data_IF_152089768913
#
_entry.id   IF_152089768913
#
_cell.length_a   1.000
_cell.length_b   1.000
_cell.length_c   1.000
_cell.angle_alpha   90.00
_cell.angle_beta   90.00
_cell.angle_gamma   90.00
#
_symmetry.space_group_name_H-M   'P 1'
#
loop_
_entity.id
_entity.type
_entity.pdbx_description
1 polymer ?
#
# COMPACT_ATOMS: atom_id res chain seq x y z
N UNK A 1 -37.75 7.58 39.62
CA UNK A 1 -38.84 8.19 39.40
C UNK A 1 -38.55 9.42 38.53
N UNK A 2 -37.79 9.76 37.57
CA UNK A 2 -39.26 9.89 35.95
C UNK A 2 -38.70 10.39 35.18
N UNK A 3 -38.06 8.96 34.32
CA UNK A 3 -37.62 9.31 32.69
C UNK A 3 -38.49 8.93 31.90
N UNK A 4 -39.29 7.59 32.60
CA UNK A 4 -40.36 7.03 31.62
C UNK A 4 -42.24 8.05 32.01
N UNK A 5 -42.32 8.40 32.97
CA UNK A 5 -43.59 9.57 33.44
C UNK A 5 -43.08 10.51 32.44
N UNK A 6 -42.08 11.12 32.49
CA UNK A 6 -41.97 12.66 31.34
C UNK A 6 -42.00 12.61 30.05
N UNK A 7 -41.86 11.18 29.41
CA UNK A 7 -41.64 10.87 27.95
C UNK A 7 -43.10 10.60 27.83
N UNK A 8 -44.07 9.66 29.10
CA UNK A 8 -45.33 9.75 28.48
C UNK A 8 -46.74 11.11 28.58
N UNK A 9 -45.76 12.40 29.18
CA UNK A 9 -46.73 13.09 28.94
C UNK A 9 -46.41 14.60 28.07
N UNK A 10 -45.28 14.17 27.10
CA UNK A 10 -44.82 14.91 25.84
C UNK A 10 -45.58 14.65 24.63
N UNK A 11 -45.73 13.22 24.39
CA UNK A 11 -45.42 13.30 23.17
C UNK A 11 -46.70 11.76 22.91
N UNK A 12 -47.89 12.15 22.72
CA UNK A 12 -49.03 11.24 22.00
C UNK A 12 -48.71 10.09 20.78
N UNK A 13 -48.55 8.95 21.03
CA UNK A 13 -47.64 8.15 20.18
C UNK A 13 -49.67 7.88 19.27
N UNK A 14 -48.90 7.54 18.08
CA UNK A 14 -50.14 6.60 17.32
C UNK A 14 -50.79 5.26 17.74
N UNK A 15 -51.95 5.05 18.22
CA UNK A 15 -52.65 4.31 18.73
C UNK A 15 -51.80 2.79 18.12
N UNK A 16 -51.44 2.59 16.80
CA UNK A 16 -51.06 1.18 16.58
C UNK A 16 -49.52 1.22 16.50
N UNK A 17 -48.42 2.25 17.13
CA UNK A 17 -47.19 2.08 17.45
C UNK A 17 -46.90 2.02 19.05
N UNK A 18 -47.98 2.75 19.86
CA UNK A 18 -47.92 2.65 21.61
C UNK A 18 -47.61 1.25 21.63
N UNK A 19 -48.06 0.33 21.37
CA UNK A 19 -47.57 -1.10 21.98
C UNK A 19 -46.39 -1.44 22.00
N UNK A 20 -45.46 -1.07 20.82
CA UNK A 20 -44.29 -1.42 20.98
C UNK A 20 -43.20 -0.37 21.39
N UNK A 21 -43.84 1.19 21.62
CA UNK A 21 -42.96 2.31 22.06
C UNK A 21 -42.78 1.85 23.39
N UNK A 22 -43.91 1.14 24.32
CA UNK A 22 -43.63 0.67 26.08
C UNK A 22 -43.18 -0.25 25.96
N UNK A 23 -43.49 -1.64 25.26
CA UNK A 23 -42.28 -2.63 25.35
C UNK A 23 -40.92 -2.46 25.13
N UNK A 24 -40.23 -1.41 24.18
CA UNK A 24 -39.24 -0.49 24.00
C UNK A 24 -39.15 0.04 25.12
N UNK A 25 -39.45 1.09 25.55
CA UNK A 25 -39.65 1.65 27.14
C UNK A 25 -39.21 0.90 28.28
N UNK A 26 -40.25 -0.13 28.18
CA UNK A 26 -39.48 -1.15 29.43
C UNK A 26 -38.59 -1.67 29.15
N UNK A 27 -37.92 -1.98 27.74
CA UNK A 27 -36.25 -2.79 28.20
C UNK A 27 -35.04 -1.91 28.51
N UNK A 28 -35.87 -0.08 27.86
CA UNK A 28 -34.69 0.75 27.98
C UNK A 28 -34.57 0.63 29.77
N UNK A 29 -35.91 0.97 30.46
CA UNK A 29 -35.99 0.99 31.35
C UNK A 29 -34.91 0.28 32.15
N UNK A 30 -35.45 -1.64 32.06
CA UNK A 30 -34.75 -2.19 32.34
C UNK A 30 -33.25 -2.71 32.12
N UNK A 31 -33.09 -2.24 30.90
CA UNK A 31 -31.75 -1.82 30.71
C UNK A 31 -30.61 -1.12 31.16
N UNK A 32 -31.56 0.06 31.77
CA UNK A 32 -31.01 0.96 32.49
C UNK A 32 -30.40 0.78 34.33
N UNK A 33 -31.59 0.28 34.88
CA UNK A 33 -31.79 -0.54 35.84
C UNK A 33 -30.53 -1.45 36.44
N UNK A 34 -30.89 -2.34 35.23
CA UNK A 34 -29.69 -3.89 35.48
C UNK A 34 -27.70 -3.50 35.20
N UNK A 35 -27.83 -1.81 34.44
CA UNK A 35 -26.91 -1.88 34.19
C UNK A 35 -26.36 -0.72 35.37
N UNK A 36 -25.45 -1.69 36.25
CA UNK A 36 -24.63 -1.16 37.81
C UNK A 36 -24.10 0.32 37.17
N UNK A 37 -24.49 1.27 36.92
CA UNK A 37 -23.36 2.85 36.46
C UNK A 37 -22.21 3.29 37.56
N UNK A 38 -22.46 2.83 38.82
CA UNK A 38 -21.61 2.72 40.50
C UNK A 38 -20.40 1.95 39.47
N UNK A 39 -20.73 0.68 39.84
CA UNK A 39 -19.63 -0.52 38.71
C UNK A 39 -19.09 -0.28 37.52
N UNK A 40 -19.96 0.55 36.57
CA UNK A 40 -19.24 1.19 35.15
C UNK A 40 -17.87 1.99 35.57
N UNK A 41 -18.70 2.93 36.62
CA UNK A 41 -17.88 4.19 36.57
C UNK A 41 -16.72 3.70 37.50
N UNK A 42 -16.36 2.64 38.22
CA UNK A 42 -15.18 2.17 39.21
C UNK A 42 -14.80 1.63 37.98
N UNK A 43 -15.44 0.62 37.14
CA UNK A 43 -14.44 -0.37 35.98
C UNK A 43 -13.50 0.94 35.21
N UNK A 44 -14.45 2.08 34.83
CA UNK A 44 -13.43 3.09 33.82
C UNK A 44 -12.41 4.02 35.13
N UNK A 45 -12.56 4.13 36.25
CA UNK A 45 -11.22 4.41 36.85
C UNK A 45 -10.63 3.42 37.55
N UNK A 46 -10.98 2.29 37.21
CA UNK A 46 -9.79 0.82 36.96
C UNK A 46 -8.93 1.02 35.71
N UNK A 47 -9.77 1.06 34.65
CA UNK A 47 -9.05 1.09 33.23
C UNK A 47 -8.28 2.46 32.76
N UNK A 48 -9.03 3.84 33.44
CA UNK A 48 -8.29 4.31 32.93
C UNK A 48 -6.89 5.00 33.06
N UNK A 49 -6.30 4.91 33.74
CA UNK A 49 -4.21 4.97 33.67
C UNK A 49 -4.37 4.05 32.55
N UNK A 50 -4.40 2.73 33.10
CA UNK A 50 -3.91 1.63 31.32
C UNK A 50 -4.13 2.12 29.87
N UNK A 51 -5.21 2.67 30.18
CA UNK A 51 -5.51 3.41 28.78
C UNK A 51 -4.99 4.49 28.45
N UNK A 52 -4.71 5.58 29.27
CA UNK A 52 -3.56 6.66 29.36
C UNK A 52 -2.33 5.93 28.91
N UNK A 53 -1.81 5.30 29.92
CA UNK A 53 -0.58 4.87 29.78
C UNK A 53 0.33 3.95 28.36
N UNK A 54 -1.21 3.38 27.56
CA UNK A 54 -0.58 2.58 26.29
C UNK A 54 -1.32 3.11 25.48
N UNK A 55 -2.24 4.18 25.40
CA UNK A 55 -2.73 4.95 23.86
C UNK A 55 -2.71 6.22 23.87
N UNK A 56 -1.98 6.74 25.08
CA UNK A 56 -1.71 8.30 24.52
C UNK A 56 -0.14 8.50 24.17
N UNK A 57 0.75 7.65 24.14
CA UNK A 57 1.81 7.99 23.75
C UNK A 57 1.73 7.01 22.43
N UNK A 58 1.01 6.23 21.88
CA UNK A 58 0.88 5.39 20.57
C UNK A 58 0.13 7.46 20.10
N UNK A 59 -0.96 7.69 20.40
CA UNK A 59 -1.42 8.77 19.44
C UNK A 59 -0.62 9.72 19.62
N UNK A 60 0.26 10.04 20.46
CA UNK A 60 1.64 11.04 20.67
C UNK A 60 2.81 10.87 19.16
N UNK A 61 2.99 9.51 18.93
CA UNK A 61 3.83 9.14 18.05
C UNK A 61 3.11 9.41 16.74
N UNK A 62 1.77 8.63 16.71
CA UNK A 62 0.75 9.05 15.35
C UNK A 62 1.11 10.97 14.99
N UNK A 63 0.76 11.38 15.59
CA UNK A 63 1.01 13.05 15.53
C UNK A 63 2.08 13.57 15.22
N UNK A 64 3.17 13.07 15.79
CA UNK A 64 4.93 13.32 15.67
C UNK A 64 5.02 12.82 14.13
N UNK A 65 4.82 11.68 14.21
CA UNK A 65 5.06 11.28 12.57
C UNK A 65 4.08 11.64 11.59
N UNK A 66 2.60 12.16 12.08
CA UNK A 66 2.12 12.93 11.17
C UNK A 66 2.58 14.56 10.48
N UNK A 67 3.43 15.05 11.62
CA UNK A 67 4.14 16.00 11.70
C UNK A 67 5.18 16.15 10.63
N UNK A 68 5.60 15.14 10.82
CA UNK A 68 6.77 14.63 9.67
C UNK A 68 6.27 14.08 8.31
N UNK A 69 5.41 13.54 8.28
CA UNK A 69 4.77 13.44 6.99
C UNK A 69 3.87 15.03 6.16
N UNK A 70 3.28 15.69 6.49
CA UNK A 70 3.28 17.06 6.99
C UNK A 70 3.93 17.59 6.31
N UNK A 71 5.64 17.52 6.97
CA UNK A 71 6.28 18.47 6.42
C UNK A 71 7.51 17.71 5.07
N UNK A 72 7.10 16.48 4.70
CA UNK A 72 8.17 15.93 3.72
C UNK A 72 6.84 16.10 2.55
N UNK A 73 5.57 15.78 2.36
CA UNK A 73 4.06 16.55 1.58
C UNK A 73 4.81 18.00 1.33
N UNK A 74 4.58 18.80 2.38
CA UNK A 74 4.92 20.18 2.24
C UNK A 74 6.03 20.65 1.60
N UNK A 75 7.10 19.76 1.60
CA UNK A 75 8.24 20.10 0.78
C UNK A 75 7.94 19.99 -0.72
N UNK A 76 6.86 19.05 -1.22
CA UNK A 76 6.27 19.15 -2.20
C UNK A 76 5.04 19.60 -3.11
N UNK A 77 4.86 21.01 -2.22
CA UNK A 77 4.01 21.88 -2.59
C UNK A 77 3.86 22.59 -3.89
N UNK A 78 5.04 23.09 -4.13
CA UNK A 78 4.91 23.84 -5.63
C UNK A 78 4.44 22.54 -6.51
N UNK A 79 4.81 21.16 -6.40
CA UNK A 79 4.41 20.17 -7.95
C UNK A 79 3.08 19.98 -7.65
N UNK A 80 2.34 20.13 -5.90
CA UNK A 80 1.19 19.29 -5.88
C UNK A 80 0.28 20.91 -5.98
N UNK A 81 0.80 22.19 -5.97
CA UNK A 81 0.06 23.18 -6.81
C UNK A 81 0.02 23.27 -7.99
N UNK A 82 1.18 23.48 -9.21
CA UNK A 82 0.80 22.81 -10.70
C UNK A 82 0.22 21.66 -11.05
N UNK A 83 -0.08 20.45 -10.41
CA UNK A 83 -0.73 19.54 -10.68
C UNK A 83 -2.18 19.66 -10.37
N UNK A 84 -2.74 20.53 -9.11
CA UNK A 84 -4.02 21.32 -8.78
C UNK A 84 -4.15 21.75 -10.15
N UNK A 85 -3.59 22.67 -10.86
CA UNK A 85 -3.61 23.40 -12.10
C UNK A 85 -4.13 22.76 -13.01
N UNK A 86 -3.70 21.39 -12.93
CA UNK A 86 -4.09 20.64 -14.28
C UNK A 86 -5.36 20.10 -14.25
N UNK A 87 -5.51 19.49 -13.46
CA UNK A 87 -6.91 18.51 -12.72
C UNK A 87 -6.58 18.52 -10.98
N UNK A 88 -7.82 18.04 -10.88
CA UNK A 88 -8.94 18.34 -9.83
C UNK A 88 -8.19 16.52 -8.84
N UNK A 89 -8.51 15.66 -10.29
CA UNK A 89 -7.55 14.22 -9.59
C UNK A 89 -6.57 14.44 -9.87
N UNK A 90 -5.53 14.59 -10.83
CA UNK A 90 -4.03 15.21 -10.53
C UNK A 90 -3.34 15.47 -9.38
N UNK A 91 -3.93 17.15 -9.28
CA UNK A 91 -3.64 16.64 -7.61
C UNK A 91 -3.96 15.69 -6.46
N UNK A 92 -4.90 15.34 -6.61
CA UNK A 92 -5.48 14.53 -5.27
C UNK A 92 -4.27 13.34 -5.74
N UNK A 93 -3.76 12.65 -6.89
CA UNK A 93 -3.21 11.54 -6.83
C UNK A 93 -1.61 12.27 -6.51
N UNK A 94 -0.95 13.19 -7.24
CA UNK A 94 0.02 13.86 -6.71
C UNK A 94 0.24 13.72 -4.82
N UNK A 95 -1.16 14.49 -4.52
CA UNK A 95 -1.47 14.54 -3.04
C UNK A 95 -0.91 12.92 -2.72
N UNK A 96 -1.48 11.79 -3.25
CA UNK A 96 -1.22 10.60 -2.23
C UNK A 96 -0.21 10.19 -2.97
N UNK A 97 0.29 9.90 -3.79
CA UNK A 97 1.73 9.87 -3.86
C UNK A 97 2.45 10.34 -3.16
N UNK A 98 2.76 11.26 -2.95
CA UNK A 98 3.64 12.01 -2.09
C UNK A 98 3.33 11.67 -0.74
N UNK A 99 2.23 11.53 0.01
CA UNK A 99 2.12 10.63 1.12
C UNK A 99 2.97 9.28 1.11
N UNK A 100 2.38 8.81 0.64
CA UNK A 100 2.76 7.04 0.02
C UNK A 100 4.44 7.15 0.22
N UNK A 101 4.56 8.41 -0.56
CA UNK A 101 6.45 8.28 -0.68
C UNK A 101 7.09 8.34 0.87
N UNK A 102 6.65 9.73 0.96
CA UNK A 102 6.81 10.29 2.64
C UNK A 102 6.84 8.81 3.65
N UNK A 103 5.69 7.96 3.49
CA UNK A 103 5.51 6.84 4.27
C UNK A 103 6.58 5.86 3.89
N UNK A 104 6.91 5.73 2.96
CA UNK A 104 7.54 4.48 2.23
C UNK A 104 9.54 5.21 2.91
N UNK A 105 9.06 6.28 2.65
CA UNK A 105 11.04 7.18 2.97
C UNK A 105 10.94 6.99 4.40
N UNK A 106 10.09 7.16 5.29
CA UNK A 106 10.09 7.62 7.03
C UNK A 106 10.07 6.14 7.51
N UNK A 107 9.42 4.98 7.66
CA UNK A 107 8.95 3.93 7.85
C UNK A 107 9.48 2.70 7.78
N UNK A 108 9.81 3.03 6.35
CA UNK A 108 10.53 1.61 5.30
C UNK A 108 11.82 1.92 4.61
N UNK A 109 12.02 3.23 5.26
CA UNK A 109 13.30 3.55 4.18
C UNK A 109 13.45 3.12 2.64
N UNK A 110 12.45 3.15 2.05
CA UNK A 110 11.99 2.28 0.88
C UNK A 110 12.96 2.55 0.03
N UNK A 111 13.26 1.98 -1.15
CA UNK A 111 13.58 2.72 -2.12
C UNK A 111 13.41 1.68 -3.36
N UNK A 112 13.98 2.21 -4.68
CA UNK A 112 14.08 1.61 -5.93
C UNK A 112 15.28 1.21 -6.52
N UNK A 113 15.78 0.65 -7.13
CA UNK A 113 16.64 0.22 -7.85
C UNK A 113 16.23 0.00 -9.17
N UNK A 114 17.19 0.29 -10.17
CA UNK A 114 16.34 0.15 -11.54
C UNK A 114 15.51 1.02 -12.24
N UNK A 115 15.28 2.33 -11.27
CA UNK A 115 13.94 3.12 -12.12
C UNK A 115 14.26 3.56 -13.63
N UNK A 116 15.67 3.75 -13.46
CA UNK A 116 16.07 3.86 -15.05
C UNK A 116 16.01 3.18 -15.91
N UNK A 117 15.18 1.55 -15.89
CA UNK A 117 14.74 1.15 -16.65
C UNK A 117 13.24 1.66 -17.10
N UNK A 118 12.79 2.33 -16.56
CA UNK A 118 11.27 2.55 -16.31
C UNK A 118 11.50 3.85 -17.72
N UNK A 119 11.04 3.36 -18.94
CA UNK A 119 10.80 4.37 -20.06
C UNK A 119 9.97 5.75 -19.43
N UNK A 120 10.56 6.76 -20.20
CA UNK A 120 9.99 8.57 -19.48
C UNK A 120 8.93 8.51 -21.09
N UNK A 121 8.45 7.87 -22.35
CA UNK A 121 7.32 8.29 -22.91
C UNK A 121 7.31 6.92 -22.75
N UNK A 122 6.10 5.94 -23.82
CA UNK A 122 5.49 4.76 -24.44
C UNK A 122 5.16 4.15 -23.48
N UNK A 123 4.75 2.77 -23.96
CA UNK A 123 4.04 1.82 -22.51
C UNK A 123 5.59 1.07 -21.92
N UNK A 124 5.02 0.48 -20.76
CA UNK A 124 6.25 -0.68 -20.18
C UNK A 124 4.98 -1.56 -19.40
N UNK A 125 4.86 -3.04 -19.04
CA UNK A 125 4.56 -3.91 -18.82
C UNK A 125 5.67 -4.60 -17.41
N UNK A 126 5.04 -4.17 -15.98
CA UNK A 126 5.55 -4.68 -15.31
C UNK A 126 5.09 -6.00 -14.82
N UNK A 127 5.99 -7.31 -14.92
CA UNK A 127 5.80 -8.43 -13.95
C UNK A 127 6.19 -8.90 -13.11
N UNK A 128 5.33 -9.09 -11.55
CA UNK A 128 6.11 -9.27 -10.56
C UNK A 128 5.95 -10.16 -9.51
N UNK A 129 6.76 -10.60 -8.89
CA UNK A 129 6.24 -10.93 -7.99
C UNK A 129 5.51 -10.98 -6.97
N UNK A 130 4.09 -11.61 -6.23
CA UNK A 130 3.20 -10.81 -5.58
C UNK A 130 3.75 -11.00 -3.97
N UNK A 131 3.76 -9.68 -3.41
CA UNK A 131 3.78 -9.88 -1.76
C UNK A 131 2.52 -10.29 -0.92
N UNK A 132 2.55 -11.23 0.03
CA UNK A 132 1.47 -10.97 1.12
C UNK A 132 0.38 -9.62 1.43
N UNK A 133 0.82 -8.46 1.49
CA UNK A 133 0.41 -7.84 1.08
C UNK A 133 0.85 -6.49 -0.31
N UNK A 134 0.42 -5.93 -1.03
CA UNK A 134 1.14 -5.10 -1.91
C UNK A 134 0.96 -3.74 -2.02
N UNK A 135 2.03 -3.67 -0.25
CA UNK A 135 2.63 -2.11 -0.06
C UNK A 135 3.34 -1.79 -1.12
N UNK A 136 4.45 -2.47 -1.15
CA UNK A 136 5.29 -2.22 -2.67
C UNK A 136 4.83 -1.53 -3.58
N UNK A 137 4.23 -2.24 -4.03
CA UNK A 137 3.39 -1.12 -5.60
C UNK A 137 2.83 0.00 -5.23
N UNK A 138 2.21 0.21 -4.18
CA UNK A 138 2.41 1.40 -3.80
C UNK A 138 2.88 2.21 -3.88
N UNK A 139 4.56 2.04 -3.23
CA UNK A 139 5.19 2.99 -3.58
C UNK A 139 5.82 2.94 -4.68
N UNK A 140 6.23 1.79 -5.72
CA UNK A 140 6.50 1.98 -6.63
C UNK A 140 5.63 3.04 -7.93
N UNK A 141 4.51 3.21 -7.42
CA UNK A 141 3.20 3.76 -8.08
C UNK A 141 3.99 5.44 -7.81
N UNK A 142 3.81 5.75 -6.01
CA UNK A 142 4.31 7.01 -6.04
C UNK A 142 5.55 7.27 -6.38
N UNK A 143 6.73 6.54 -6.70
CA UNK A 143 8.29 6.52 -7.43
C UNK A 143 7.97 7.41 -8.88
N UNK A 144 7.02 6.34 -9.20
CA UNK A 144 6.84 6.53 -10.69
C UNK A 144 5.98 7.70 -11.14
N UNK A 145 5.09 8.25 -10.22
CA UNK A 145 4.22 9.36 -10.27
C UNK A 145 5.49 10.67 -9.72
N UNK A 146 6.24 10.61 -8.85
CA UNK A 146 6.92 12.01 -8.87
C UNK A 146 8.07 11.90 -9.42
N UNK A 147 8.90 11.19 -9.91
CA UNK A 147 10.22 10.90 -10.77
C UNK A 147 9.84 10.42 -12.16
N UNK A 148 8.96 9.96 -12.65
CA UNK A 148 8.98 10.06 -13.92
C UNK A 148 7.79 10.55 -14.84
N UNK A 149 6.61 11.16 -13.84
CA UNK A 149 5.45 11.88 -13.76
C UNK A 149 4.50 11.10 -14.87
N UNK A 150 4.62 9.79 -14.30
CA UNK A 150 3.80 8.65 -14.79
C UNK A 150 3.20 7.85 -13.67
N UNK A 151 2.01 7.37 -14.19
CA UNK A 151 1.04 6.38 -13.52
C UNK A 151 1.04 4.99 -13.77
N UNK A 152 1.04 4.35 -12.73
CA UNK A 152 1.48 2.94 -13.46
C UNK A 152 -0.17 2.42 -13.07
N UNK A 153 -0.76 1.75 -13.82
CA UNK A 153 -1.76 0.72 -13.90
C UNK A 153 -1.78 -0.14 -13.32
N UNK A 154 -2.47 -0.72 -12.54
CA UNK A 154 -2.68 -1.72 -11.64
C UNK A 154 -3.45 -2.89 -12.19
N UNK A 155 -3.21 -3.81 -12.26
CA UNK A 155 -4.06 -5.39 -12.52
C UNK A 155 -4.55 -5.94 -11.01
N UNK A 156 -5.92 -6.00 -10.66
CA UNK A 156 -6.34 -6.11 -9.29
C UNK A 156 -7.40 -7.46 -9.72
N UNK A 157 -7.53 -8.28 -8.41
CA UNK A 157 -8.59 -9.00 -8.13
C UNK A 157 -9.84 -8.82 -8.16
N UNK A 158 -11.16 -9.60 -8.88
CA UNK A 158 -12.69 -8.81 -8.78
C UNK A 158 -13.10 -8.86 -7.58
N UNK A 159 -12.27 -9.39 -6.75
CA UNK A 159 -12.68 -8.86 -5.25
C UNK A 159 -12.91 -7.98 -4.63
N UNK A 160 -11.53 -7.14 -5.11
CA UNK A 160 -11.47 -5.28 -4.39
C UNK A 160 -12.55 -5.05 -4.82
N UNK A 161 -13.02 -4.87 -5.62
CA UNK A 161 -13.94 -4.18 -6.36
C UNK A 161 -15.40 -4.72 -5.64
N UNK A 162 -15.25 -5.19 -4.77
CA UNK A 162 -16.90 -5.83 -4.24
C UNK A 162 -17.07 -5.24 -3.07
N UNK A 163 -15.40 -4.59 -2.21
CA UNK A 163 -15.45 -4.23 -0.78
C UNK A 163 -16.17 -2.67 -0.82
N UNK A 164 -17.28 -2.33 0.11
CA UNK A 164 -17.47 -1.18 0.45
C UNK A 164 -16.29 -0.08 0.22
N UNK A 165 -16.12 1.01 -0.29
CA UNK A 165 -15.80 1.90 0.06
C UNK A 165 -14.23 2.29 -0.71
N UNK A 166 -14.02 1.11 -1.38
CA UNK A 166 -12.49 1.04 -1.94
C UNK A 166 -12.31 1.01 -3.51
N UNK A 167 -13.56 1.70 -3.98
CA UNK A 167 -13.67 1.98 -5.30
C UNK A 167 -13.19 3.38 -5.67
N UNK A 168 -13.25 4.61 -4.86
CA UNK A 168 -12.19 5.45 -5.43
C UNK A 168 -10.84 5.20 -5.08
N UNK A 169 -10.04 4.30 -4.49
CA UNK A 169 -8.95 3.90 -4.49
C UNK A 169 -8.14 3.34 -6.05
N UNK A 170 -9.43 2.39 -5.89
CA UNK A 170 -9.30 1.88 -7.23
C UNK A 170 -9.47 3.09 -8.56
N UNK A 171 -9.67 3.79 -8.39
CA UNK A 171 -9.79 4.54 -9.34
C UNK A 171 -8.89 6.04 -9.30
N UNK A 172 -8.77 6.39 -8.17
CA UNK A 172 -6.88 7.22 -8.09
C UNK A 172 -5.63 5.88 -8.59
N UNK A 173 -5.46 5.23 -8.30
CA UNK A 173 -4.53 4.49 -8.66
C UNK A 173 -4.57 3.42 -9.63
N UNK A 174 -5.61 3.57 -10.33
CA UNK A 174 -6.04 2.74 -11.97
C UNK A 174 -5.91 1.51 -11.93
N UNK A 175 -6.82 0.79 -10.59
CA UNK A 175 -6.43 -0.56 -10.41
C UNK A 175 -8.08 -1.25 -11.14
N UNK A 176 -7.80 -1.72 -12.35
CA UNK A 176 -8.88 -2.49 -12.74
C UNK A 176 -8.81 -3.76 -12.54
N UNK A 177 -9.83 -4.68 -13.33
CA UNK A 177 -9.86 -6.20 -13.08
C UNK A 177 -9.15 -6.88 -14.33
N UNK A 178 -9.00 -5.79 -15.22
CA UNK A 178 -8.15 -6.21 -16.30
C UNK A 178 -8.46 -7.62 -17.09
N UNK A 179 -9.14 -7.53 -18.29
CA UNK A 179 -9.44 -8.49 -19.58
C UNK A 179 -7.74 -8.38 -20.22
N UNK A 180 -7.60 -9.38 -20.91
CA UNK A 180 -6.17 -9.11 -21.91
C UNK A 180 -6.43 -8.07 -22.77
N UNK A 181 -7.72 -7.56 -23.27
CA UNK A 181 -7.66 -7.00 -24.23
C UNK A 181 -7.66 -5.41 -23.82
N UNK A 182 -8.53 -5.36 -22.50
CA UNK A 182 -8.27 -3.84 -22.09
C UNK A 182 -6.53 -3.16 -21.47
N UNK A 183 -5.67 -4.68 -21.03
CA UNK A 183 -4.41 -4.67 -20.54
C UNK A 183 -3.77 -4.13 -22.16
N UNK A 184 -3.76 -4.87 -23.20
CA UNK A 184 -3.51 -4.39 -24.72
C UNK A 184 -3.66 -3.03 -24.92
N UNK A 185 -5.13 -2.75 -24.49
CA UNK A 185 -5.51 -0.78 -25.10
C UNK A 185 -4.45 -0.21 -23.81
N UNK A 186 -4.70 -0.30 -22.68
CA UNK A 186 -3.91 0.37 -22.03
C UNK A 186 -2.24 1.14 -22.42
N UNK A 187 -1.46 -0.83 -22.68
CA UNK A 187 -0.36 -0.68 -23.33
C UNK A 187 -0.09 0.32 -24.68
N UNK A 188 -1.26 -0.57 -25.34
CA UNK A 188 -1.36 0.68 -26.79
C UNK A 188 -1.37 2.27 -26.97
N UNK A 189 -2.50 3.05 -25.38
CA UNK A 189 -2.33 4.38 -25.09
C UNK A 189 -1.07 4.55 -24.80
N UNK A 190 0.03 4.07 -24.29
CA UNK A 190 1.06 4.19 -23.83
C UNK A 190 1.63 4.75 -22.03
N UNK A 191 0.70 3.55 -21.72
CA UNK A 191 0.47 3.59 -19.81
C UNK A 191 1.49 2.47 -19.95
N UNK A 192 1.86 2.94 -18.03
CA UNK A 192 2.86 2.12 -17.47
C UNK A 192 1.20 1.31 -16.92
N UNK A 193 1.97 -0.08 -17.13
CA UNK A 193 0.74 -0.94 -16.20
C UNK A 193 1.44 -2.11 -15.95
N UNK A 194 1.06 -2.65 -14.52
CA UNK A 194 2.44 -3.90 -13.65
C UNK A 194 0.79 -4.88 -13.30
N UNK A 195 0.95 -6.68 -13.88
CA UNK A 195 0.78 -7.69 -13.26
C UNK A 195 1.42 -8.57 -12.44
N UNK A 196 0.64 -8.71 -11.54
CA UNK A 196 1.20 -10.03 -10.63
C UNK A 196 0.36 -11.24 -11.30
N UNK A 197 1.43 -12.45 -11.98
CA UNK A 197 0.51 -13.25 -12.92
C UNK A 197 0.20 -14.62 -11.43
N UNK A 198 0.91 -14.55 -10.47
CA UNK A 198 -0.03 -15.52 -9.37
C UNK A 198 -0.87 -14.35 -8.66
N UNK A 199 -1.15 -13.75 -8.21
CA UNK A 199 -1.91 -12.76 -8.00
C UNK A 199 -2.47 -13.30 -6.84
N UNK A 200 -3.49 -12.79 -5.91
CA UNK A 200 -4.11 -13.25 -4.24
C UNK A 200 -3.87 -14.75 -4.16
N UNK A 201 -3.83 -15.66 -5.18
CA UNK A 201 -3.31 -17.26 -4.77
C UNK A 201 -1.77 -17.57 -4.57
N UNK A 202 -0.90 -16.91 -5.01
CA UNK A 202 0.80 -16.59 -4.93
C UNK A 202 0.91 -15.78 -3.42
N UNK A 203 -0.04 -14.69 -3.39
CA UNK A 203 0.31 -14.03 -2.46
C UNK A 203 -0.61 -14.93 -1.00
N UNK A 204 -1.37 -15.43 -1.22
CA UNK A 204 -1.83 -15.99 0.41
C UNK A 204 -0.96 -17.74 0.63
N UNK A 205 -0.13 -18.48 -0.55
CA UNK A 205 -0.19 -19.57 -0.67
C UNK A 205 1.67 -19.69 -1.00
N UNK A 206 2.07 -18.70 -0.94
CA UNK A 206 3.58 -19.19 -2.02
C UNK A 206 4.34 -19.10 -0.15
N UNK A 207 5.57 -20.02 -0.23
CA UNK A 207 6.60 -20.61 1.21
C UNK A 207 7.00 -19.15 0.85
N UNK A 208 7.04 -18.32 2.07
CA UNK A 208 7.95 -17.11 2.61
C UNK A 208 9.12 -17.50 2.71
N UNK A 209 9.30 -19.07 2.87
CA UNK A 209 10.93 -19.38 3.70
C UNK A 209 11.63 -19.61 1.96
N UNK A 210 11.12 -19.78 0.68
CA UNK A 210 11.22 -20.34 -0.43
C UNK A 210 10.93 -19.06 -1.79
N UNK A 211 10.05 -18.01 -1.35
CA UNK A 211 9.40 -17.60 -2.20
C UNK A 211 9.09 -18.09 -3.47
N UNK A 212 8.51 -19.09 -3.46
CA UNK A 212 8.32 -19.74 -4.74
C UNK A 212 7.29 -19.50 -5.74
N UNK A 213 7.33 -19.31 -6.95
CA UNK A 213 6.81 -18.80 -7.90
C UNK A 213 5.33 -19.10 -8.47
N UNK A 214 4.36 -19.12 -7.98
CA UNK A 214 3.18 -19.62 -8.22
C UNK A 214 2.39 -19.25 -9.34
N UNK A 215 3.00 -19.17 -10.79
CA UNK A 215 1.99 -18.68 -11.86
C UNK A 215 1.14 -19.73 -12.46
N UNK A 216 1.26 -21.03 -11.78
CA UNK A 216 0.08 -22.09 -12.53
C UNK A 216 0.31 -21.98 -13.91
N UNK A 217 -1.26 -22.36 -14.62
CA UNK A 217 -1.44 -22.33 -15.85
C UNK A 217 -1.88 -20.72 -16.25
N UNK A 218 -1.50 -19.69 -15.48
CA UNK A 218 -1.95 -18.68 -16.29
C UNK A 218 -0.96 -18.07 -17.04
N UNK A 219 -1.74 -17.56 -18.74
CA UNK A 219 -1.15 -17.20 -19.41
C UNK A 219 -1.49 -15.66 -19.90
N UNK A 220 -2.86 -15.05 -18.96
CA UNK A 220 -2.73 -13.65 -19.47
C UNK A 220 -1.97 -13.28 -19.65
N UNK A 221 -1.49 -12.37 -18.80
CA UNK A 221 -0.45 -11.97 -19.21
C UNK A 221 0.71 -11.85 -20.23
N UNK A 222 1.48 -13.12 -20.36
CA UNK A 222 1.93 -13.93 -21.63
C UNK A 222 1.11 -13.24 -22.84
N UNK A 223 0.03 -13.22 -23.12
CA UNK A 223 -0.88 -12.86 -23.91
C UNK A 223 -1.26 -11.31 -24.17
N UNK A 224 -0.63 -10.94 -23.81
CA UNK A 224 -0.73 -9.35 -23.48
C UNK A 224 0.53 -8.64 -24.12
N UNK A 225 1.59 -9.10 -23.47
CA UNK A 225 3.28 -9.28 -24.35
C UNK A 225 3.10 -9.31 -25.58
N UNK A 226 2.68 -10.72 -25.84
CA UNK A 226 2.48 -11.24 -27.46
C UNK A 226 2.03 -9.97 -28.23
N UNK A 227 0.45 -9.81 -27.71
CA UNK A 227 -0.53 -8.51 -28.20
C UNK A 227 0.18 -7.34 -28.55
N UNK A 228 1.19 -7.21 -27.50
CA UNK A 228 1.79 -5.58 -27.78
C UNK A 228 3.42 -5.24 -28.04
N UNK A 229 4.17 -5.77 -29.18
CA UNK A 229 5.18 -5.97 -29.50
C UNK A 229 6.05 -4.85 -29.46
N UNK A 230 7.58 -5.02 -28.87
CA UNK A 230 7.84 -3.80 -29.04
C UNK A 230 7.59 -2.93 -26.87
N UNK A 231 6.80 -3.53 -26.85
CA UNK A 231 6.43 -2.96 -25.24
C UNK A 231 7.41 -3.54 -24.31
N UNK A 232 8.15 -2.54 -23.79
CA UNK A 232 9.26 -3.30 -22.57
C UNK A 232 8.52 -3.72 -21.35
N UNK A 233 9.08 -5.55 -21.24
CA UNK A 233 8.68 -5.99 -20.05
C UNK A 233 9.51 -5.65 -19.14
N UNK A 234 9.04 -5.24 -17.75
CA UNK A 234 10.34 -4.81 -16.26
C UNK A 234 9.73 -5.98 -15.64
N UNK A 235 10.44 -7.10 -15.09
CA UNK A 235 10.48 -7.89 -14.39
C UNK A 235 10.84 -7.17 -12.78
N UNK A 236 9.82 -7.31 -12.26
CA UNK A 236 10.40 -6.45 -10.48
C UNK A 236 10.38 -7.65 -9.57
N UNK A 237 10.76 -7.59 -8.44
CA UNK A 237 10.29 -8.06 -7.00
C UNK A 237 11.17 -6.76 -6.54
N UNK A 238 10.20 -7.23 -4.89
CA UNK A 238 10.77 -6.22 -3.59
C UNK A 238 11.13 -7.81 -2.69
N UNK A 239 12.68 -6.87 -2.13
CA UNK A 239 12.80 -7.97 -0.98
C UNK A 239 11.84 -7.89 0.68
N UNK A 240 12.27 -8.86 0.82
CA UNK A 240 11.42 -9.27 2.32
C UNK A 240 9.87 -8.92 2.22
N UNK A 241 9.19 -8.88 0.46
CA UNK A 241 7.36 -8.39 0.25
C UNK A 241 7.08 -9.40 1.18
N UNK A 242 7.90 -11.33 1.62
CA UNK A 242 6.97 -11.99 2.53
C UNK A 242 7.32 -11.52 3.60
N UNK A 243 8.01 -11.15 3.99
CA UNK A 243 8.64 -11.32 5.38
C UNK A 243 8.42 -9.84 6.34
N UNK A 244 7.80 -8.96 5.38
CA UNK A 244 7.52 -7.48 6.51
C UNK A 244 6.63 -7.72 6.81
N UNK A 245 5.23 -9.28 7.30
CA UNK A 245 4.15 -8.85 7.35
C UNK A 245 3.86 -9.96 7.76
N UNK A 246 4.61 -11.03 8.88
CA UNK A 246 4.52 -12.22 9.44
C UNK A 246 3.80 -11.79 10.98
N UNK A 247 3.24 -12.08 11.35
CA UNK A 247 2.72 -12.39 12.40
C UNK A 247 2.06 -13.70 13.27
N UNK A 248 2.70 -14.72 13.69
CA UNK A 248 1.84 -16.04 14.37
C UNK A 248 1.62 -15.33 15.81
N UNK A 249 0.23 -16.33 16.00
CA UNK A 249 -1.19 -15.55 16.66
C UNK A 249 -0.52 -15.66 18.71
N UNK A 250 0.41 -16.34 18.83
CA UNK A 250 0.67 -16.35 20.00
C UNK A 250 1.98 -15.65 20.66
N UNK A 251 2.30 -15.13 20.07
CA UNK A 251 4.22 -14.46 20.53
C UNK A 251 3.77 -13.37 20.32
N UNK A 252 2.51 -11.90 20.29
CA UNK A 252 2.46 -10.71 20.00
C UNK A 252 3.23 -10.04 20.75
N UNK A 253 2.79 -10.10 21.90
CA UNK A 253 4.01 -9.33 23.53
C UNK A 253 5.36 -9.13 23.19
N UNK A 254 5.87 -10.12 22.62
CA UNK A 254 7.47 -10.10 22.63
C UNK A 254 8.16 -9.99 21.89
N UNK A 255 6.94 -9.78 20.48
CA UNK A 255 7.79 -9.05 19.73
C UNK A 255 7.96 -7.08 19.68
N UNK A 256 6.84 -6.83 20.05
CA UNK A 256 6.76 -5.97 20.63
C UNK A 256 7.60 -4.94 21.29
N UNK A 257 8.33 -6.03 22.49
CA UNK A 257 9.43 -5.61 23.45
C UNK A 257 10.55 -5.51 22.32
N UNK A 258 10.94 -6.48 21.63
CA UNK A 258 12.29 -6.62 20.90
C UNK A 258 11.89 -5.10 19.82
N UNK A 259 11.32 -4.73 19.21
CA UNK A 259 10.70 -3.54 18.46
C UNK A 259 11.18 -2.21 18.81
N UNK A 260 10.67 -2.54 20.28
CA UNK A 260 11.12 -0.87 21.08
C UNK A 260 12.53 -0.85 21.92
N UNK A 261 13.37 -2.02 21.31
CA UNK A 261 15.03 -1.83 21.74
C UNK A 261 15.46 -2.01 20.42
N UNK A 262 15.14 -2.34 19.17
CA UNK A 262 16.14 -2.39 18.39
C UNK A 262 16.13 -1.48 17.25
N UNK A 263 14.51 -0.68 16.99
CA UNK A 263 14.88 0.60 16.03
C UNK A 263 14.86 0.21 14.57
N UNK A 264 14.30 -0.87 13.68
CA UNK A 264 14.88 -0.67 12.53
C UNK A 264 13.72 -0.91 11.43
N UNK A 265 13.35 -0.01 10.74
CA UNK A 265 12.58 -0.46 9.40
C UNK A 265 12.75 -1.89 8.87
N UNK A 266 11.65 -2.58 8.57
CA UNK A 266 12.06 -3.35 7.41
C UNK A 266 12.17 -2.54 6.17
N UNK A 267 13.28 -2.21 5.61
CA UNK A 267 13.39 -1.80 4.13
C UNK A 267 13.29 -2.87 2.82
N UNK A 268 12.55 -3.00 2.43
CA UNK A 268 11.70 -3.75 0.95
C UNK A 268 12.75 -2.50 0.09
N UNK A 269 13.56 -2.74 -0.60
CA UNK A 269 14.35 -2.53 -1.87
C UNK A 269 13.71 -3.18 -2.68
N UNK A 270 12.66 -2.44 -3.68
CA UNK A 270 12.19 -2.89 -5.25
C UNK A 270 13.36 -2.55 -5.83
N UNK A 271 13.50 -4.02 -6.77
CA UNK A 271 14.31 -4.15 -8.20
C UNK A 271 13.55 -4.72 -9.30
N UNK A 272 13.52 -3.64 -10.51
CA UNK A 272 13.41 -3.21 -11.59
C UNK A 272 14.11 -3.89 -12.38
N UNK A 273 13.70 -4.93 -12.83
CA UNK A 273 15.10 -5.69 -13.69
C UNK A 273 15.43 -4.97 -15.46
N UNK A 274 16.10 -5.40 -16.14
CA UNK A 274 16.74 -4.83 -17.67
C UNK A 274 14.89 -4.97 -17.70
N UNK A 275 14.86 -4.14 -19.03
CA UNK A 275 13.74 -4.75 -20.28
C UNK A 275 13.97 -5.15 -21.35
N UNK A 276 12.84 -6.88 -21.02
CA UNK A 276 12.74 -7.99 -22.29
C UNK A 276 11.41 -7.14 -23.07
N UNK A 277 12.29 -8.07 -24.08
CA UNK A 277 11.63 -7.60 -25.72
C UNK A 277 10.97 -9.22 -26.08
N UNK A 278 10.12 -8.85 -26.58
CA UNK A 278 9.07 -10.26 -27.11
C UNK A 278 8.54 -10.08 -28.62
N UNK A 279 8.46 -11.03 -29.00
CA UNK A 279 8.01 -10.98 -30.39
C UNK A 279 6.45 -11.56 -30.69
N UNK A 280 5.62 -11.17 -31.42
CA UNK A 280 4.20 -11.73 -31.40
C UNK A 280 3.95 -13.11 -31.92
N UNK A 281 5.09 -13.81 -32.34
CA UNK A 281 5.50 -15.00 -33.08
C UNK A 281 5.26 -16.37 -32.04
N UNK A 282 6.01 -16.19 -31.09
CA UNK A 282 6.17 -16.37 -30.17
C UNK A 282 5.29 -17.26 -28.90
N UNK A 283 5.48 -18.27 -28.73
CA UNK A 283 4.49 -19.37 -27.74
C UNK A 283 3.94 -18.79 -26.12
N UNK A 284 3.11 -18.33 -25.90
CA UNK A 284 2.49 -17.46 -24.14
C UNK A 284 3.87 -18.65 -23.46
N UNK A 285 3.63 -19.55 -23.74
CA UNK A 285 4.70 -20.29 -22.66
C UNK A 285 5.60 -20.26 -22.43
N UNK A 286 6.62 -20.19 -23.58
CA UNK A 286 7.50 -19.72 -23.74
C UNK A 286 8.24 -18.23 -22.67
N UNK A 287 7.36 -17.32 -23.71
CA UNK A 287 7.46 -15.65 -22.69
C UNK A 287 6.86 -15.97 -21.06
N UNK A 288 6.33 -16.62 -21.06
CA UNK A 288 6.27 -16.80 -19.79
C UNK A 288 7.15 -17.64 -18.55
N UNK A 289 7.71 -18.52 -19.42
CA UNK A 289 8.88 -18.82 -18.91
C UNK A 289 10.00 -17.89 -19.08
N UNK A 290 10.45 -17.33 -19.52
CA UNK A 290 11.43 -16.58 -19.45
C UNK A 290 11.08 -15.54 -18.93
N UNK A 291 10.15 -14.57 -18.78
CA UNK A 291 9.85 -13.96 -17.40
C UNK A 291 9.72 -14.33 -16.16
N UNK A 292 9.36 -15.52 -15.51
CA UNK A 292 9.63 -16.29 -14.83
C UNK A 292 10.81 -16.33 -14.02
N UNK A 293 12.12 -16.74 -15.10
CA UNK A 293 13.05 -16.59 -15.03
C UNK A 293 14.29 -15.83 -14.36
N UNK A 294 13.65 -14.49 -15.38
CA UNK A 294 14.23 -13.21 -14.61
C UNK A 294 13.47 -12.81 -13.30
N UNK A 295 12.09 -13.00 -12.87
CA UNK A 295 11.84 -12.60 -11.85
C UNK A 295 12.39 -13.59 -10.41
N UNK A 296 12.87 -15.43 -11.17
CA UNK A 296 13.40 -16.05 -10.07
C UNK A 296 14.77 -15.37 -9.63
N UNK A 297 15.90 -15.02 -11.33
CA UNK A 297 16.86 -14.78 -10.66
C UNK A 297 17.35 -13.14 -10.18
N UNK A 298 15.62 -11.90 -9.89
CA UNK A 298 15.92 -11.14 -9.39
C UNK A 298 16.04 -11.42 -7.71
N UNK A 299 14.73 -12.45 -7.71
CA UNK A 299 14.96 -13.35 -5.78
C UNK A 299 15.88 -13.86 -5.52
N UNK A 300 16.74 -14.41 -6.52
CA UNK A 300 18.18 -15.29 -6.40
C UNK A 300 18.92 -14.43 -6.07
N UNK A 301 19.43 -13.07 -6.15
CA UNK A 301 20.22 -12.43 -6.59
C UNK A 301 20.17 -11.59 -5.25
N UNK A 302 18.81 -10.97 -4.75
CA UNK A 302 18.45 -9.99 -3.70
C UNK A 302 17.81 -10.52 -2.62
N UNK A 303 17.59 -11.79 -2.18
CA UNK A 303 16.68 -12.52 -1.33
C UNK A 303 17.23 -13.48 -1.29
N UNK A 304 18.29 -13.23 0.54
CA UNK A 304 18.29 -14.19 1.11
C UNK A 304 18.01 -15.01 1.67
N UNK A 305 18.19 -16.40 1.07
CA UNK A 305 16.92 -18.08 1.34
C UNK A 305 17.41 -18.82 2.66
N UNK A 306 16.84 -19.49 3.48
CA UNK A 306 15.73 -18.87 3.58
C UNK A 306 15.26 -17.81 4.16
N UNK A 307 13.93 -17.22 3.71
CA UNK A 307 13.29 -16.35 4.45
C UNK A 307 13.48 -16.08 5.52
N UNK A 308 13.54 -15.10 6.24
CA UNK A 308 13.19 -14.80 7.59
C UNK A 308 13.02 -13.28 8.19
N UNK A 309 12.11 -13.48 9.09
CA UNK A 309 11.90 -11.82 9.98
C UNK A 309 13.52 -11.34 10.34
N UNK A 310 13.80 -12.04 11.05
CA UNK A 310 14.91 -11.99 11.91
C UNK A 310 16.28 -11.14 10.86
N UNK A 311 16.45 -12.17 9.49
CA UNK A 311 17.35 -11.58 8.77
C UNK A 311 17.19 -10.96 7.50
N UNK A 312 15.93 -10.31 7.69
CA UNK A 312 15.43 -9.33 6.84
C UNK A 312 15.76 -7.86 7.29
N UNK A 313 15.14 -8.07 8.96
CA UNK A 313 15.52 -7.12 9.45
C UNK A 313 16.89 -6.47 9.35
N UNK A 314 18.03 -7.51 10.24
CA UNK A 314 19.25 -7.14 10.07
C UNK A 314 20.06 -6.72 8.80
N UNK A 315 19.35 -7.26 7.56
CA UNK A 315 20.00 -6.77 6.37
C UNK A 315 19.57 -5.43 6.07
N UNK A 316 18.63 -4.82 6.49
CA UNK A 316 17.89 -3.84 6.37
C UNK A 316 19.29 -2.25 7.64
N UNK A 317 19.05 -3.13 8.24
CA UNK A 317 20.47 -2.09 9.17
C UNK A 317 21.68 -2.07 8.65
N UNK A 318 22.48 -3.07 7.77
CA UNK A 318 23.68 -3.29 7.47
C UNK A 318 23.19 -2.38 6.03
N UNK A 319 22.46 -2.06 5.25
CA UNK A 319 22.17 -1.00 4.35
C UNK A 319 22.24 0.11 4.81
N UNK A 320 21.57 0.53 5.90
CA UNK A 320 21.28 1.94 6.68
C UNK A 320 23.22 2.22 7.10
N UNK A 321 23.82 1.74 7.95
CA UNK A 321 24.97 1.70 8.49
C UNK A 321 26.13 2.10 7.06
N UNK A 322 25.43 1.44 5.96
CA UNK A 322 26.40 1.24 4.97
C UNK A 322 26.31 2.80 3.52
N UNK A 323 25.67 3.55 3.98
CA UNK A 323 25.64 5.00 3.23
C UNK A 323 24.88 4.74 2.34
N UNK A 324 24.24 3.60 1.97
CA UNK A 324 23.90 2.61 0.19
C UNK A 324 22.28 3.89 0.52
N UNK A 325 21.73 3.95 1.61
CA UNK A 325 20.50 5.26 1.65
C UNK A 325 21.02 6.29 0.75
N UNK A 326 20.22 6.39 0.08
CA UNK A 326 20.20 8.12 -0.46
C UNK A 326 20.24 8.98 0.20
N UNK A 327 21.38 10.28 -0.09
CA UNK A 327 20.97 11.14 1.14
C UNK A 327 20.66 12.22 0.84
N UNK A 328 19.56 12.68 2.12
CA UNK A 328 18.50 13.84 1.81
C UNK A 328 18.88 15.27 1.10
N UNK A 329 20.26 14.70 0.22
CA UNK A 329 20.54 16.27 -0.93
C UNK A 329 20.15 16.12 -2.10
N UNK A 330 19.51 14.61 -2.24
CA UNK A 330 19.41 14.44 -3.77
C UNK A 330 17.51 15.10 -3.52
N UNK A 331 17.05 15.28 -2.91
CA UNK A 331 15.47 15.70 -2.80
C UNK A 331 15.64 17.27 -2.45
N UNK A 332 16.86 17.77 -2.25
CA UNK A 332 16.27 19.59 -1.95
C UNK A 332 17.21 20.44 -2.98
N UNK A 333 18.18 19.36 -3.49
CA UNK A 333 19.34 19.94 -4.77
C UNK A 333 18.07 20.31 -6.24
N UNK A 334 17.03 19.15 -6.26
CA UNK A 334 16.35 19.20 -7.43
C UNK A 334 14.99 20.21 -7.17
N UNK A 335 14.82 21.03 -6.04
CA UNK A 335 13.65 22.16 -5.56
C UNK A 335 14.26 23.00 -6.06
N UNK A 336 15.66 23.48 -6.30
CA UNK A 336 16.39 24.65 -6.42
C UNK A 336 17.04 24.98 -7.89
N UNK A 337 16.71 24.15 -9.05
CA UNK A 337 16.63 24.51 -10.51
C UNK A 337 16.13 26.14 -10.63
N UNK A 338 16.44 26.87 -10.74
CA UNK A 338 16.77 28.31 -10.95
C UNK A 338 16.46 28.47 -12.24
N UNK A 339 14.82 28.87 -12.42
CA UNK A 339 14.84 29.18 -13.85
C UNK A 339 15.36 30.79 -14.06
N UNK A 340 16.30 31.34 -14.73
CA UNK A 340 16.92 32.32 -14.70
C UNK A 340 15.60 33.57 -16.22
N UNK A 341 14.34 33.69 -15.55
CA UNK A 341 13.99 35.14 -16.05
C UNK A 341 14.89 35.80 -16.58
N UNK A 342 15.46 35.51 -17.44
CA UNK A 342 16.02 36.66 -18.46
C UNK A 342 14.97 37.56 -19.08
N UNK A 343 14.68 39.00 -18.34
CA UNK A 343 13.90 39.76 -18.99
C UNK A 343 14.41 40.77 -20.34
N UNK A 344 13.84 40.45 -21.40
CA UNK A 344 13.77 41.63 -21.84
C UNK A 344 12.58 41.89 -22.38
#
# INVERSE_FOLDING_TARGET
>A
MDCAILIHSIMQWPSWLQPYVEVLLLWISWAIDYVDWDYLEYLTWLFLPLLVAFILPILLLLFIYGCVIFLHIYGLRNRIREAYASSLWDGARISIASFWDAVGYVWHGYEIKGLENVPNEGSALFVYYHGTLPIDVYYVIAKCMLHKKRTLHCVGDKFIFKIPGWGMICKVFYITPGTVDDCRARLKDGHLLCIAPGGVREALFSDPTRYNIMWARRLGFAKVIIGCPGTPVIPMFTENCRDAFRTPRCGRKIFRWIYEKTRLPLCPVTHLGRPLYFSSDMNPEDVKKSVKEEVHDLIREHQRLPGSILRGIMQSIASSESGQLSSPEILISHADGAVSLGIN
#
